data_IF_763265783336
#
_entry.id   IF_763265783336
#
_cell.length_a   1.000
_cell.length_b   1.000
_cell.length_c   1.000
_cell.angle_alpha   90.00
_cell.angle_beta   90.00
_cell.angle_gamma   90.00
#
_symmetry.space_group_name_H-M   'P 1'
#
loop_
_entity.id
_entity.type
_entity.pdbx_description
1 polymer ?
#
# COMPACT_ATOMS: atom_id res chain seq x y z
N UNK A 1 -28.23 51.50 8.08
CA UNK A 1 -27.30 51.79 8.31
C UNK A 1 -27.28 50.22 8.38
N UNK A 2 -26.82 49.27 8.10
CA UNK A 2 -26.96 47.79 7.43
C UNK A 2 -25.48 47.70 7.81
N UNK A 3 -25.29 47.17 9.38
CA UNK A 3 -24.37 47.07 9.84
C UNK A 3 -23.58 45.07 9.04
N UNK A 4 -23.59 44.52 8.20
CA UNK A 4 -22.95 43.96 7.03
C UNK A 4 -21.86 43.39 7.88
N UNK A 5 -21.19 43.06 9.01
CA UNK A 5 -20.45 42.61 9.44
C UNK A 5 -20.43 40.74 8.92
N UNK A 6 -19.33 40.37 7.76
CA UNK A 6 -19.24 39.45 7.86
C UNK A 6 -18.98 38.51 8.54
N UNK A 7 -19.49 37.56 8.45
CA UNK A 7 -19.11 35.98 9.84
C UNK A 7 -17.66 35.71 9.47
N UNK A 8 -16.56 36.19 9.84
CA UNK A 8 -15.36 35.43 9.94
C UNK A 8 -15.36 34.04 9.09
N UNK A 9 -15.28 33.42 8.02
CA UNK A 9 -15.55 32.07 7.72
C UNK A 9 -14.46 31.36 8.42
N UNK A 10 -15.14 30.70 9.31
CA UNK A 10 -14.37 29.62 10.53
C UNK A 10 -13.50 28.81 9.28
N UNK A 11 -12.10 28.43 9.54
CA UNK A 11 -11.39 27.17 8.50
C UNK A 11 -12.50 26.19 8.25
N UNK A 12 -12.67 25.40 7.48
CA UNK A 12 -13.14 24.27 7.58
C UNK A 12 -12.26 23.12 7.84
N UNK A 13 -13.10 22.32 8.51
CA UNK A 13 -12.54 21.27 9.08
C UNK A 13 -12.80 19.88 8.72
N UNK A 14 -11.79 19.03 8.52
CA UNK A 14 -11.89 17.68 8.41
C UNK A 14 -11.69 16.73 9.32
N UNK A 15 -12.29 15.75 9.34
CA UNK A 15 -12.15 14.22 10.41
C UNK A 15 -11.35 13.59 9.45
N UNK A 16 -10.32 12.70 9.80
CA UNK A 16 -9.55 11.76 8.99
C UNK A 16 -9.37 10.64 10.17
N UNK A 17 -10.11 9.25 9.46
CA UNK A 17 -10.42 8.00 10.02
C UNK A 17 -9.00 7.18 9.17
N UNK A 18 -7.82 6.71 9.91
CA UNK A 18 -7.11 5.81 9.34
C UNK A 18 -5.79 6.99 9.35
N UNK A 19 -4.97 6.54 10.16
CA UNK A 19 -3.83 7.45 10.68
C UNK A 19 -2.33 6.34 9.69
N UNK A 20 -2.53 6.10 8.80
CA UNK A 20 -1.61 5.37 7.79
C UNK A 20 -1.38 6.30 6.59
N UNK A 21 -0.57 5.87 5.24
CA UNK A 21 -0.50 6.37 4.44
C UNK A 21 -1.38 7.47 3.54
N UNK A 22 -2.62 6.84 3.25
CA UNK A 22 -3.84 7.59 2.52
C UNK A 22 -4.17 8.89 3.72
N UNK A 23 -4.12 8.73 4.86
CA UNK A 23 -4.67 9.80 6.01
C UNK A 23 -3.66 11.15 6.25
N UNK A 24 -2.32 10.40 6.28
CA UNK A 24 -1.20 11.34 6.27
C UNK A 24 -1.05 12.14 5.22
N UNK A 25 -1.15 11.90 4.14
CA UNK A 25 -0.99 12.52 2.81
C UNK A 25 -2.76 13.34 2.57
N UNK A 26 -3.58 13.33 3.26
CA UNK A 26 -5.12 13.95 3.79
C UNK A 26 -4.80 14.80 4.33
N UNK A 27 -4.29 14.85 5.49
CA UNK A 27 -4.47 15.50 6.72
C UNK A 27 -3.24 16.62 6.20
N UNK A 28 -1.95 16.14 5.36
CA UNK A 28 -0.73 17.16 5.38
C UNK A 28 -1.65 18.29 3.74
N UNK A 29 -2.04 17.20 2.87
CA UNK A 29 -2.43 18.57 1.82
C UNK A 29 -3.45 19.26 2.32
N UNK A 30 -4.61 18.71 2.70
CA UNK A 30 -5.71 19.51 3.56
C UNK A 30 -4.94 20.62 4.32
N UNK A 31 -4.83 20.50 5.52
CA UNK A 31 -3.79 21.37 6.39
C UNK A 31 -2.64 22.17 5.37
N UNK A 32 -2.31 22.09 4.37
CA UNK A 32 -1.82 23.03 3.38
C UNK A 32 -2.89 24.00 2.66
N UNK A 33 -4.17 23.51 2.28
CA UNK A 33 -4.95 23.95 1.97
C UNK A 33 -5.86 24.97 2.39
N UNK A 34 -5.53 25.01 3.73
CA UNK A 34 -6.00 25.91 4.69
C UNK A 34 -7.74 24.94 5.73
N UNK A 35 -7.58 24.00 5.35
CA UNK A 35 -8.33 23.52 6.53
C UNK A 35 -7.65 22.78 7.98
N UNK A 36 -8.89 23.06 9.01
CA UNK A 36 -7.95 22.02 10.06
C UNK A 36 -8.30 20.96 10.08
N UNK A 37 -7.14 19.91 10.37
CA UNK A 37 -7.29 18.54 9.97
C UNK A 37 -6.99 17.84 11.21
N UNK A 38 -7.97 16.78 11.87
CA UNK A 38 -7.70 16.08 12.83
C UNK A 38 -7.63 14.52 12.51
N UNK A 39 -6.75 14.14 12.51
CA UNK A 39 -6.34 12.47 12.27
C UNK A 39 -7.09 10.91 13.37
N UNK A 40 -7.70 10.14 13.04
CA UNK A 40 -8.01 9.57 14.29
C UNK A 40 -7.67 7.83 13.86
N UNK A 41 -6.65 7.23 14.44
CA UNK A 41 -5.82 6.06 13.85
C UNK A 41 -6.46 4.98 15.39
N UNK A 42 -7.07 3.39 14.92
CA UNK A 42 -7.10 2.91 16.09
C UNK A 42 -6.14 2.22 16.60
N UNK A 43 -5.25 1.70 16.54
CA UNK A 43 -3.80 1.13 16.89
C UNK A 43 -3.46 2.71 18.43
N UNK A 44 -3.27 2.17 18.91
CA UNK A 44 -2.62 2.90 20.33
C UNK A 44 -1.37 2.85 20.36
N UNK A 45 0.03 2.03 19.42
CA UNK A 45 1.41 2.04 19.28
C UNK A 45 1.43 2.94 17.79
N UNK A 46 2.67 3.39 17.65
CA UNK A 46 3.19 3.90 16.40
C UNK A 46 3.11 2.72 15.34
N UNK A 47 2.33 3.23 14.15
CA UNK A 47 3.00 2.07 12.81
C UNK A 47 3.80 1.69 12.41
N UNK A 48 4.95 2.46 12.56
CA UNK A 48 6.50 2.11 12.33
C UNK A 48 7.16 1.02 12.38
N UNK A 49 7.90 0.52 11.39
CA UNK A 49 7.58 -1.16 11.85
C UNK A 49 7.11 -2.07 11.07
N UNK A 50 6.15 -1.59 10.57
CA UNK A 50 4.90 -2.61 9.44
C UNK A 50 5.21 -2.07 8.34
N UNK A 51 5.18 -2.98 7.63
CA UNK A 51 4.93 -3.31 5.80
C UNK A 51 6.48 -3.22 5.41
N UNK A 52 6.28 -3.73 4.18
CA UNK A 52 7.84 -3.99 3.47
C UNK A 52 8.14 -3.17 2.19
N UNK A 53 9.03 -2.76 1.67
CA UNK A 53 9.20 -2.17 0.65
C UNK A 53 8.19 -1.59 -0.04
N UNK A 54 8.61 -0.43 -0.61
CA UNK A 54 7.76 0.55 -1.79
C UNK A 54 8.77 1.01 -2.73
N UNK A 55 7.68 0.56 -4.05
CA UNK A 55 8.08 0.98 -5.25
C UNK A 55 7.83 2.71 -5.37
N UNK A 56 8.61 3.29 -5.60
CA UNK A 56 7.64 4.96 -5.79
C UNK A 56 8.28 5.49 -7.36
N UNK A 57 7.03 6.08 -7.56
CA UNK A 57 6.53 6.69 -9.12
C UNK A 57 6.90 8.27 -8.86
N UNK A 58 6.68 8.78 -10.21
CA UNK A 58 7.42 10.22 -9.96
C UNK A 58 5.87 10.90 -9.35
N UNK A 59 4.45 10.45 -9.81
CA UNK A 59 3.55 11.51 -9.13
C UNK A 59 3.46 11.41 -7.33
N UNK A 60 4.30 10.24 -7.03
CA UNK A 60 4.25 10.13 -5.22
C UNK A 60 4.98 11.47 -5.22
N UNK A 61 6.43 11.58 -5.57
CA UNK A 61 7.17 12.66 -5.64
C UNK A 61 6.70 14.26 -5.47
N UNK A 62 5.84 14.04 -7.18
CA UNK A 62 4.87 15.50 -7.14
C UNK A 62 4.14 15.67 -6.18
N UNK A 63 3.19 14.61 -5.28
CA UNK A 63 2.62 14.70 -3.90
C UNK A 63 3.23 15.16 -2.89
N UNK A 64 4.28 14.47 -2.41
CA UNK A 64 5.33 14.45 -2.01
C UNK A 64 5.74 15.97 -1.47
N UNK A 65 6.27 16.53 -2.67
CA UNK A 65 6.64 18.22 -3.15
C UNK A 65 5.56 19.32 -2.35
N UNK A 66 4.05 18.62 -2.72
CA UNK A 66 3.10 19.77 -2.27
C UNK A 66 2.50 19.36 -1.15
N UNK A 67 2.77 18.20 -0.63
CA UNK A 67 2.61 17.76 1.07
C UNK A 67 3.72 18.61 2.11
N UNK A 68 4.92 19.23 1.21
CA UNK A 68 5.76 19.58 2.03
C UNK A 68 6.67 19.07 2.27
N UNK A 69 6.93 18.10 1.97
CA UNK A 69 8.38 16.78 2.40
C UNK A 69 9.11 17.55 1.17
N UNK A 70 10.58 17.91 1.64
CA UNK A 70 11.36 18.19 0.75
C UNK A 70 12.11 16.78 0.77
N UNK A 71 12.20 15.89 -0.92
CA UNK A 71 12.84 14.65 -0.66
C UNK A 71 13.79 14.71 -1.80
N UNK A 72 14.36 16.31 -1.90
CA UNK A 72 15.92 16.72 -2.01
C UNK A 72 16.85 16.64 -1.35
N UNK A 73 16.19 16.91 -0.27
CA UNK A 73 16.97 17.42 1.65
C UNK A 73 17.19 16.08 2.24
N UNK A 74 16.69 15.19 1.59
CA UNK A 74 16.25 13.81 2.48
C UNK A 74 15.72 13.17 1.43
N UNK A 75 16.80 11.87 1.09
CA UNK A 75 16.44 10.97 -0.02
C UNK A 75 16.05 10.00 0.51
N UNK A 76 14.50 10.37 -0.29
CA UNK A 76 13.29 9.13 -0.04
C UNK A 76 13.65 7.30 0.33
N UNK A 77 14.36 7.38 -0.69
CA UNK A 77 15.17 5.69 -0.64
C UNK A 77 16.17 5.45 -1.55
N UNK A 78 16.48 4.11 -1.61
CA UNK A 78 17.78 3.74 -1.95
C UNK A 78 17.20 3.89 -3.57
N UNK A 79 18.02 4.69 -4.86
CA UNK A 79 17.88 4.11 -6.44
C UNK A 79 18.75 3.42 -6.90
N UNK A 80 18.45 2.53 -7.61
CA UNK A 80 18.25 1.50 -8.23
C UNK A 80 18.84 1.64 -9.52
N UNK A 81 19.77 0.96 -10.59
CA UNK A 81 19.81 1.64 -12.43
C UNK A 81 18.75 0.93 -13.16
N UNK A 82 18.21 -0.09 -12.28
CA UNK A 82 17.28 -1.38 -13.51
C UNK A 82 16.66 -2.35 -12.75
N UNK A 83 16.36 -3.59 -13.31
CA UNK A 83 16.39 -4.68 -13.18
C UNK A 83 17.30 -5.79 -14.04
N UNK A 84 17.18 -7.27 -13.16
CA UNK A 84 17.68 -8.14 -12.97
C UNK A 84 16.85 -9.28 -12.65
N UNK A 85 16.67 -10.23 -13.62
CA UNK A 85 16.03 -11.78 -13.53
C UNK A 85 17.21 -12.81 -13.08
N UNK A 86 16.95 -13.29 -12.47
CA UNK A 86 18.11 -14.68 -12.12
C UNK A 86 17.08 -16.25 -12.38
N UNK A 87 17.73 -17.06 -13.25
CA UNK A 87 17.37 -18.45 -13.45
C UNK A 87 17.37 -19.04 -12.44
N UNK A 88 16.91 -20.14 -12.42
CA UNK A 88 16.72 -21.38 -11.26
C UNK A 88 18.26 -21.65 -10.86
N UNK A 89 19.38 -21.67 -11.46
CA UNK A 89 21.09 -21.84 -11.42
C UNK A 89 21.40 -20.53 -11.04
N UNK A 90 20.58 -19.34 -10.80
CA UNK A 90 21.47 -18.19 -10.43
C UNK A 90 22.29 -17.49 -11.34
N UNK A 91 22.03 -17.82 -12.99
CA UNK A 91 22.26 -16.94 -13.95
C UNK A 91 21.99 -15.57 -13.90
N UNK A 92 21.97 -14.92 -14.78
CA UNK A 92 21.73 -13.70 -15.29
C UNK A 92 20.62 -13.89 -16.52
N UNK A 93 19.16 -13.81 -16.23
CA UNK A 93 18.46 -14.14 -17.34
C UNK A 93 17.87 -13.44 -18.53
N UNK A 94 18.20 -11.82 -17.32
CA UNK A 94 17.60 -10.82 -18.41
C UNK A 94 17.54 -9.96 -17.34
N UNK A 95 18.71 -8.49 -18.33
CA UNK A 95 18.24 -7.02 -17.52
C UNK A 95 17.81 -5.89 -17.93
N UNK A 96 17.42 -5.33 -17.45
CA UNK A 96 16.51 -3.96 -17.76
C UNK A 96 17.10 -2.65 -17.29
N UNK A 97 17.67 -1.53 -18.07
CA UNK A 97 18.04 -0.11 -17.45
C UNK A 97 16.45 -0.06 -17.25
N UNK A 98 15.76 0.47 -16.08
CA UNK A 98 14.83 1.49 -15.67
C UNK A 98 15.33 2.15 -14.25
N UNK A 99 16.15 3.05 -14.11
CA UNK A 99 16.28 3.71 -12.85
C UNK A 99 14.91 4.01 -12.00
N UNK A 100 15.02 3.15 -10.71
CA UNK A 100 13.80 3.46 -9.98
C UNK A 100 14.40 3.54 -8.18
N UNK A 101 13.56 4.87 -7.55
CA UNK A 101 13.93 4.83 -6.29
C UNK A 101 13.01 4.09 -5.15
N UNK A 102 13.63 3.08 -4.32
CA UNK A 102 13.06 1.98 -3.82
C UNK A 102 13.03 2.18 -1.89
N UNK A 103 12.13 2.61 -1.67
CA UNK A 103 12.26 2.52 0.00
C UNK A 103 10.57 1.97 0.89
N UNK A 104 11.24 1.87 2.18
CA UNK A 104 10.36 1.22 2.99
C UNK A 104 9.52 1.64 3.69
N UNK A 105 7.71 1.23 4.06
CA UNK A 105 6.78 1.61 4.31
C UNK A 105 7.07 2.28 5.82
N UNK A 106 8.10 2.14 6.79
CA UNK A 106 8.33 2.92 7.62
C UNK A 106 9.38 4.05 7.47
N UNK A 107 9.92 4.65 6.68
CA UNK A 107 10.70 5.19 6.37
C UNK A 107 9.54 6.63 5.64
N UNK A 108 8.78 6.49 4.80
CA UNK A 108 7.94 7.11 3.83
C UNK A 108 7.03 7.27 4.74
N UNK A 109 6.41 6.93 5.67
CA UNK A 109 5.49 6.61 7.13
C UNK A 109 6.01 7.42 7.96
N UNK A 110 7.36 7.75 8.68
CA UNK A 110 7.72 8.63 9.43
C UNK A 110 7.62 9.94 8.93
N UNK A 111 8.26 10.33 7.24
CA UNK A 111 8.67 11.33 6.61
C UNK A 111 7.06 11.93 6.78
N UNK A 112 5.83 11.75 6.84
CA UNK A 112 4.62 11.94 6.71
C UNK A 112 3.94 12.21 8.01
N UNK A 113 4.49 11.29 9.10
CA UNK A 113 3.86 11.12 10.18
C UNK A 113 4.54 12.80 10.77
N UNK A 114 6.06 12.77 11.25
CA UNK A 114 7.06 13.80 11.65
C UNK A 114 6.30 15.22 11.09
N UNK A 115 5.56 15.27 10.25
CA UNK A 115 5.34 16.94 9.51
C UNK A 115 4.37 16.96 9.74
N UNK A 116 3.48 16.04 10.35
CA UNK A 116 1.68 16.51 11.11
C UNK A 116 2.00 16.61 12.85
N UNK A 117 1.55 17.71 12.92
CA UNK A 117 1.49 18.28 14.89
C UNK A 117 1.56 17.10 15.42
N UNK A 118 1.59 16.89 16.55
CA UNK A 118 1.05 15.93 17.29
C UNK A 118 -0.18 15.36 18.05
N UNK A 119 -0.70 17.09 17.82
CA UNK A 119 -2.35 17.50 18.81
C UNK A 119 -3.20 17.25 17.60
N UNK A 120 -2.68 16.64 16.27
CA UNK A 120 -3.75 16.66 15.16
C UNK A 120 -3.88 15.19 14.89
N UNK A 121 -3.35 14.00 15.49
CA UNK A 121 -2.94 12.66 15.42
C UNK A 121 -3.09 11.97 16.55
N UNK A 122 -4.74 11.19 16.89
CA UNK A 122 -5.33 10.79 18.13
C UNK A 122 -5.49 8.72 17.68
N UNK A 123 -4.69 8.35 18.22
CA UNK A 123 -4.44 7.79 18.98
C UNK A 123 -5.85 6.68 19.61
N UNK A 124 -5.91 5.50 19.56
CA UNK A 124 -6.69 4.39 20.47
C UNK A 124 -8.11 4.78 19.73
N UNK A 125 -8.53 5.23 18.35
CA UNK A 125 -9.64 5.73 17.84
C UNK A 125 -10.22 4.53 17.04
N UNK A 126 -10.88 3.59 17.88
CA UNK A 126 -11.76 2.94 16.99
C UNK A 126 -13.12 3.18 16.57
N UNK A 127 -13.26 3.85 15.02
CA UNK A 127 -14.46 4.08 14.77
C UNK A 127 -15.52 3.29 15.08
N UNK A 128 -16.55 3.57 15.48
CA UNK A 128 -17.80 2.80 15.63
C UNK A 128 -18.94 3.28 14.29
N UNK A 129 -19.38 4.48 14.34
CA UNK A 129 -20.79 5.29 13.66
C UNK A 129 -19.85 6.56 12.88
N UNK A 130 -20.31 7.10 11.91
CA UNK A 130 -20.79 7.52 10.91
C UNK A 130 -21.80 8.50 10.99
N UNK A 131 -22.50 9.92 11.04
CA UNK A 131 -23.74 10.02 10.95
C UNK A 131 -23.48 11.89 10.20
N UNK A 132 -24.42 11.82 9.81
CA UNK A 132 -24.39 13.61 8.96
C UNK A 132 -25.79 14.08 9.48
N UNK A 133 -25.43 15.18 10.43
CA UNK A 133 -26.62 16.56 10.54
C UNK A 133 -25.87 17.84 9.78
N UNK A 134 -27.24 18.02 9.01
CA UNK A 134 -27.11 19.32 8.54
C UNK A 134 -25.94 19.52 7.60
N UNK A 135 -25.50 20.64 7.98
CA UNK A 135 -23.94 20.88 7.89
C UNK A 135 -22.56 20.21 8.54
N UNK A 136 -22.95 19.14 8.96
CA UNK A 136 -21.63 18.50 9.46
C UNK A 136 -21.98 17.21 10.01
N UNK A 137 -20.44 16.61 9.81
CA UNK A 137 -20.69 15.29 9.53
C UNK A 137 -20.03 14.84 10.97
N UNK A 138 -20.44 13.82 12.27
CA UNK A 138 -19.52 13.25 13.14
C UNK A 138 -19.48 11.46 13.28
N UNK A 139 -17.98 11.25 13.69
CA UNK A 139 -17.81 10.34 13.55
C UNK A 139 -17.65 9.87 15.14
N UNK A 140 -18.05 9.08 15.62
CA UNK A 140 -18.49 8.25 17.14
C UNK A 140 -17.07 7.07 16.98
N UNK A 141 -16.50 6.95 18.34
CA UNK A 141 -15.36 6.08 18.96
C UNK A 141 -15.74 5.56 20.08
N UNK A 142 -15.21 4.05 19.83
CA UNK A 142 -15.16 3.15 20.59
C UNK A 142 -15.17 3.45 22.32
N UNK A 143 -14.22 4.41 22.39
CA UNK A 143 -14.33 4.74 23.97
C UNK A 143 -15.21 6.05 24.70
N UNK A 144 -16.46 6.04 23.37
CA UNK A 144 -17.20 7.50 23.82
C UNK A 144 -17.22 8.72 23.19
N UNK A 145 -15.71 8.77 22.68
CA UNK A 145 -15.74 10.28 22.15
C UNK A 145 -16.34 10.63 20.83
N UNK A 146 -16.52 11.26 20.30
CA UNK A 146 -16.86 11.61 19.05
C UNK A 146 -15.81 13.37 18.60
N UNK A 147 -16.15 13.59 17.32
CA UNK A 147 -15.30 14.14 16.48
C UNK A 147 -16.22 14.12 15.26
N UNK A 148 -16.21 16.06 15.31
CA UNK A 148 -17.11 16.65 14.15
C UNK A 148 -16.66 17.50 13.02
N UNK A 149 -16.79 17.65 11.35
CA UNK A 149 -16.10 18.20 10.65
C UNK A 149 -17.37 18.57 9.94
N UNK A 150 -16.75 19.30 8.35
CA UNK A 150 -17.39 19.59 7.46
C UNK A 150 -17.13 18.54 6.80
N UNK A 151 -16.22 17.68 6.42
CA UNK A 151 -15.83 16.89 5.81
C UNK A 151 -15.33 15.36 6.77
N UNK A 152 -15.94 14.11 6.23
CA UNK A 152 -15.15 12.90 6.33
C UNK A 152 -14.64 12.04 5.54
N UNK A 153 -13.57 11.82 6.10
CA UNK A 153 -12.11 10.99 5.37
C UNK A 153 -12.25 9.35 5.70
N UNK A 154 -12.43 8.65 4.97
CA UNK A 154 -11.81 7.22 5.20
C UNK A 154 -11.26 6.46 4.35
N UNK A 155 -9.90 6.87 5.09
CA UNK A 155 -8.60 6.20 4.90
C UNK A 155 -7.75 5.11 5.55
N UNK A 156 -9.12 4.40 6.18
CA UNK A 156 -9.01 3.79 7.01
C UNK A 156 -8.29 2.08 6.50
N UNK A 157 -8.22 2.06 5.51
CA UNK A 157 -7.84 0.75 4.66
C UNK A 157 -8.83 -0.43 4.16
N UNK A 158 -8.10 -1.15 4.33
CA UNK A 158 -8.77 -2.67 3.11
C UNK A 158 -10.08 -3.22 4.05
N UNK A 159 -9.82 -2.80 5.06
CA UNK A 159 -10.78 -3.39 6.10
C UNK A 159 -11.62 -1.89 6.52
N UNK A 160 -11.84 -0.84 5.95
CA UNK A 160 -12.55 0.24 6.46
C UNK A 160 -13.59 -0.16 7.19
N UNK A 161 -13.93 0.80 8.26
CA UNK A 161 -14.99 0.72 9.20
C UNK A 161 -15.71 1.68 8.54
N UNK A 162 -15.42 2.70 7.49
CA UNK A 162 -16.33 3.99 6.70
C UNK A 162 -17.26 3.12 5.64
N UNK A 163 -16.37 2.60 5.04
CA UNK A 163 -16.93 1.89 4.11
C UNK A 163 -18.14 0.65 4.43
N UNK A 164 -17.50 0.06 5.19
CA UNK A 164 -18.46 -0.98 5.46
C UNK A 164 -20.12 -0.48 6.04
N UNK A 165 -20.01 0.60 6.82
CA UNK A 165 -20.96 1.63 7.50
C UNK A 165 -22.01 2.00 6.02
N UNK A 166 -21.36 2.89 4.67
CA UNK A 166 -21.53 3.12 4.00
C UNK A 166 -21.54 2.53 2.58
N UNK A 167 -21.31 1.15 2.35
CA UNK A 167 -21.14 0.10 1.05
C UNK A 167 -21.00 -1.22 1.56
N UNK A 168 -22.02 -1.51 2.35
CA UNK A 168 -21.89 -2.66 3.14
C UNK A 168 -21.69 -3.91 2.69
N UNK A 169 -22.06 -4.23 1.43
CA UNK A 169 -21.83 -5.46 0.46
C UNK A 169 -20.41 -5.14 -0.63
N UNK A 170 -20.14 -4.12 -0.47
CA UNK A 170 -18.52 -3.73 -0.89
C UNK A 170 -17.40 -5.02 -0.11
N UNK A 171 -16.36 -5.85 0.00
CA UNK A 171 -15.92 -6.42 0.53
C UNK A 171 -14.71 -7.21 -0.66
N UNK A 172 -13.22 -6.77 0.15
CA UNK A 172 -12.39 -7.67 -0.04
C UNK A 172 -12.53 -8.67 -0.94
N UNK A 173 -11.99 -9.11 -1.86
CA UNK A 173 -12.20 -10.67 -2.84
C UNK A 173 -10.39 -10.96 -2.51
N UNK A 174 -10.31 -12.32 -2.09
CA UNK A 174 -8.95 -12.95 -2.45
C UNK A 174 -8.84 -13.59 -3.95
N UNK A 175 -7.03 -13.08 -4.65
CA UNK A 175 -7.18 -13.34 -5.34
C UNK A 175 -6.43 -14.33 -6.06
N UNK A 176 -6.30 -15.57 -4.98
CA UNK A 176 -6.00 -16.88 -5.25
C UNK A 176 -4.35 -16.99 -4.68
N UNK A 177 -3.59 -16.55 -4.42
CA UNK A 177 -2.33 -16.46 -4.11
C UNK A 177 -2.16 -15.52 -2.63
N UNK A 178 -0.71 -15.75 -1.93
CA UNK A 178 -0.04 -15.03 -0.79
C UNK A 178 1.07 -14.70 -1.09
N UNK A 179 1.53 -13.63 -0.35
CA UNK A 179 2.71 -13.17 -0.58
C UNK A 179 3.35 -13.22 0.91
N UNK A 180 5.05 -13.59 0.67
CA UNK A 180 5.68 -13.98 1.94
C UNK A 180 6.66 -13.01 1.71
N UNK A 181 6.86 -12.54 2.83
CA UNK A 181 7.50 -11.37 2.71
C UNK A 181 8.32 -10.97 3.94
N UNK A 182 9.87 -10.33 3.53
CA UNK A 182 10.47 -9.84 4.66
C UNK A 182 11.74 -9.56 5.01
N UNK A 183 12.88 -9.02 5.51
CA UNK A 183 13.90 -8.05 5.20
C UNK A 183 15.19 -9.12 6.07
N UNK A 184 16.30 -8.75 5.22
CA UNK A 184 17.38 -9.30 5.63
C UNK A 184 18.42 -7.93 5.67
N UNK A 185 19.13 -8.17 6.84
CA UNK A 185 20.52 -7.05 6.87
C UNK A 185 21.30 -7.10 5.52
N UNK A 186 21.71 -6.53 4.78
CA UNK A 186 22.74 -6.71 3.40
C UNK A 186 24.03 -7.00 3.78
N UNK A 187 24.47 -6.52 5.30
CA UNK A 187 25.99 -6.68 5.69
C UNK A 187 25.69 -8.71 6.34
N UNK A 188 24.84 -9.23 6.27
CA UNK A 188 24.50 -10.72 6.94
C UNK A 188 24.66 -11.56 5.16
N UNK A 189 23.89 -11.24 4.42
CA UNK A 189 24.35 -11.68 2.68
C UNK A 189 25.76 -11.87 2.27
N UNK A 190 26.01 -12.87 2.05
CA UNK A 190 27.36 -13.42 1.11
C UNK A 190 27.54 -12.64 0.54
N UNK A 191 28.71 -12.17 -0.06
CA UNK A 191 30.00 -11.34 -0.69
C UNK A 191 28.98 -11.28 -2.36
N UNK A 192 29.30 -12.86 -2.58
CA UNK A 192 28.04 -12.90 -4.06
C UNK A 192 27.09 -12.16 -4.22
N UNK A 193 25.92 -13.06 -3.45
CA UNK A 193 24.18 -12.38 -3.04
C UNK A 193 24.24 -10.67 -2.65
N UNK A 194 25.17 -10.24 -2.15
CA UNK A 194 24.95 -8.73 -2.11
C UNK A 194 25.48 -8.18 -3.70
N UNK A 195 26.59 -8.45 -4.14
CA UNK A 195 26.70 -7.84 -5.45
C UNK A 195 25.82 -8.66 -6.69
N UNK A 196 25.47 -9.74 -6.67
CA UNK A 196 23.95 -10.13 -7.84
C UNK A 196 22.85 -9.34 -7.38
N UNK A 197 22.35 -8.82 -5.90
CA UNK A 197 20.95 -8.61 -6.01
C UNK A 197 21.02 -6.95 -5.46
N UNK A 198 21.90 -6.75 -4.56
CA UNK A 198 21.59 -5.44 -3.41
C UNK A 198 21.73 -4.26 -3.88
N UNK A 199 22.31 -4.30 -5.60
CA UNK A 199 22.04 -3.68 -6.14
C UNK A 199 20.91 -2.95 -7.48
N UNK A 200 19.85 -4.54 -7.50
CA UNK A 200 19.27 -3.97 -8.33
C UNK A 200 17.81 -4.29 -7.80
N UNK A 201 16.22 -4.16 -8.81
CA UNK A 201 15.32 -4.50 -8.74
C UNK A 201 15.43 -5.81 -9.38
N UNK A 202 15.23 -6.89 -8.56
CA UNK A 202 15.94 -8.59 -8.97
C UNK A 202 14.86 -9.46 -8.96
N UNK A 203 14.79 -10.49 -9.62
CA UNK A 203 13.37 -11.53 -9.63
C UNK A 203 14.02 -12.73 -10.03
N UNK A 204 13.09 -13.73 -9.42
CA UNK A 204 13.10 -14.85 -9.88
C UNK A 204 11.86 -15.25 -10.16
N UNK A 205 11.84 -16.70 -10.98
CA UNK A 205 10.30 -16.85 -11.53
C UNK A 205 9.94 -18.12 -12.04
N UNK A 206 10.11 -18.84 -10.47
CA UNK A 206 9.41 -19.99 -10.43
C UNK A 206 8.42 -20.25 -11.72
N UNK A 207 7.82 -21.51 -11.64
CA UNK A 207 6.57 -22.03 -12.84
C UNK A 207 4.86 -21.71 -11.70
N UNK A 208 5.08 -20.42 -12.44
CA UNK A 208 3.45 -20.12 -11.34
C UNK A 208 3.71 -19.52 -10.05
N UNK A 209 5.10 -18.72 -9.92
CA UNK A 209 5.28 -17.64 -8.74
C UNK A 209 5.68 -16.78 -9.41
N UNK A 210 5.94 -16.06 -8.22
CA UNK A 210 6.84 -14.48 -8.81
C UNK A 210 7.81 -14.20 -7.16
N UNK A 211 9.39 -14.66 -7.23
CA UNK A 211 10.08 -13.64 -6.32
C UNK A 211 10.32 -12.74 -6.51
N UNK A 212 10.31 -11.58 -5.93
CA UNK A 212 11.32 -10.04 -6.32
C UNK A 212 11.60 -9.78 -5.09
N UNK A 213 12.63 -8.77 -5.34
CA UNK A 213 13.69 -8.24 -4.04
C UNK A 213 14.32 -6.80 -4.45
N UNK A 214 14.32 -5.68 -3.43
CA UNK A 214 14.98 -4.83 -3.67
C UNK A 214 16.06 -3.88 -2.41
N UNK A 215 16.95 -3.74 -2.81
CA UNK A 215 17.44 -2.91 -1.27
C UNK A 215 16.38 -1.96 -0.54
N UNK A 216 16.27 -1.68 0.34
CA UNK A 216 15.88 -0.73 0.93
C UNK A 216 16.05 0.48 2.64
N UNK A 217 16.20 1.16 2.97
CA UNK A 217 17.39 1.83 3.92
C UNK A 217 17.07 0.85 5.06
N UNK A 218 18.43 1.23 5.95
CA UNK A 218 18.67 -0.13 6.48
C UNK A 218 17.30 0.31 8.36
N UNK A 219 17.75 -0.87 9.19
CA UNK A 219 16.93 -0.15 10.24
C UNK A 219 16.84 1.21 11.19
N UNK A 220 18.05 1.80 11.09
CA UNK A 220 18.03 3.24 11.06
C UNK A 220 17.77 4.36 10.40
N UNK A 221 17.47 3.99 9.10
CA UNK A 221 17.26 4.64 8.02
C UNK A 221 18.67 4.85 7.12
N UNK A 222 19.15 4.34 7.46
CA UNK A 222 21.00 4.29 6.66
C UNK A 222 20.90 3.66 5.05
N UNK A 223 21.19 4.03 4.05
CA UNK A 223 21.49 3.96 2.98
C UNK A 223 22.43 3.95 2.21
N UNK A 224 23.86 3.79 3.03
CA UNK A 224 25.31 3.20 2.55
C UNK A 224 25.24 1.95 2.03
N UNK A 225 26.32 1.44 1.05
CA UNK A 225 26.45 -0.04 0.58
C UNK A 225 26.74 -0.81 2.06
N UNK A 226 26.24 -2.31 2.36
CA UNK A 226 26.51 -2.67 3.36
C UNK A 226 25.71 -2.32 5.02
N UNK A 227 25.46 -1.23 4.80
CA UNK A 227 24.54 -0.59 5.89
C UNK A 227 22.50 -0.72 5.64
N UNK A 228 22.52 -0.99 4.23
CA UNK A 228 20.86 -1.62 3.70
C UNK A 228 20.50 -2.91 4.38
N UNK A 229 19.01 -2.80 4.00
CA UNK A 229 18.41 -3.99 4.30
C UNK A 229 17.84 -4.57 2.81
N UNK A 230 18.05 -6.30 2.30
CA UNK A 230 17.13 -6.37 1.25
C UNK A 230 15.87 -6.45 1.51
N UNK A 231 14.85 -6.28 0.67
CA UNK A 231 13.25 -6.53 1.26
C UNK A 231 13.15 -7.58 0.23
N UNK A 232 12.13 -8.53 0.09
CA UNK A 232 11.35 -9.72 -0.21
C UNK A 232 10.25 -9.44 -0.30
N UNK A 233 9.55 -10.12 -1.77
CA UNK A 233 8.45 -10.83 -1.50
C UNK A 233 8.18 -11.91 -2.15
N UNK A 234 7.70 -12.91 -2.23
CA UNK A 234 7.77 -14.29 -3.00
C UNK A 234 6.05 -14.72 -3.08
N UNK A 235 5.61 -14.14 -3.95
CA UNK A 235 4.34 -14.80 -4.47
C UNK A 235 4.05 -15.89 -4.97
N UNK A 236 2.89 -16.56 -3.86
CA UNK A 236 2.83 -18.17 -4.18
C UNK A 236 1.24 -18.62 -4.56
N UNK A 237 0.79 -19.48 -5.57
CA UNK A 237 -0.48 -20.19 -5.75
C UNK A 237 -0.87 -20.08 -4.12
N UNK A 238 -2.06 -20.14 -3.64
CA UNK A 238 -2.88 -21.27 -2.23
C UNK A 238 -4.06 -21.07 -2.52
N UNK A 239 -5.00 -22.42 -2.78
CA UNK A 239 -6.37 -22.49 -2.73
C UNK A 239 -6.91 -21.81 -1.33
N UNK A 240 -8.30 -20.95 -1.75
CA UNK A 240 -9.17 -20.72 -0.56
C UNK A 240 -9.41 -21.50 0.00
N UNK A 241 -10.04 -22.70 0.00
CA UNK A 241 -10.54 -24.14 0.89
C UNK A 241 -9.53 -24.24 2.22
N UNK A 242 -8.79 -24.54 1.47
CA UNK A 242 -7.65 -25.79 2.34
C UNK A 242 -6.00 -24.89 2.66
N UNK A 243 -5.11 -24.46 1.19
CA UNK A 243 -4.14 -23.82 1.78
C UNK A 243 -4.00 -22.92 2.51
N UNK A 244 -4.73 -21.76 2.20
CA UNK A 244 -4.45 -20.40 2.78
C UNK A 244 -4.90 -20.63 4.23
N UNK A 245 -6.28 -21.38 4.35
CA UNK A 245 -6.58 -21.36 5.63
C UNK A 245 -5.79 -22.01 6.57
N UNK A 246 -5.21 -23.05 6.32
CA UNK A 246 -3.91 -23.83 7.06
C UNK A 246 -3.13 -22.51 7.14
N UNK A 247 -2.06 -21.69 5.79
CA UNK A 247 -1.51 -21.20 6.24
C UNK A 247 -1.79 -20.04 6.43
N UNK A 248 -3.15 -19.08 7.05
CA UNK A 248 -3.82 -18.11 7.90
C UNK A 248 -3.89 -18.85 8.88
N UNK A 249 -3.75 -19.42 9.69
CA UNK A 249 -4.01 -20.28 11.43
C UNK A 249 -2.55 -20.27 12.27
N UNK A 250 -2.54 -19.60 12.68
CA UNK A 250 -1.72 -19.05 13.75
C UNK A 250 -1.26 -20.89 14.69
N UNK A 251 0.24 -20.39 16.10
CA UNK A 251 0.77 -21.24 16.64
C UNK A 251 -0.23 -21.56 17.50
N UNK A 252 -1.33 -20.73 17.53
CA UNK A 252 -2.39 -20.74 18.85
C UNK A 252 -4.00 -21.41 18.55
N UNK A 253 -3.53 -21.27 17.41
CA UNK A 253 -4.44 -22.36 16.34
C UNK A 253 -6.08 -21.09 15.71
N UNK A 254 -5.59 -19.69 15.58
CA UNK A 254 -6.25 -18.74 15.55
C UNK A 254 -6.17 -18.37 14.26
N UNK A 255 -7.30 -18.39 13.55
CA UNK A 255 -7.55 -18.29 11.86
C UNK A 255 -7.27 -16.77 11.99
N UNK A 256 -6.61 -16.19 11.11
CA UNK A 256 -6.36 -14.39 10.50
C UNK A 256 -7.11 -14.67 9.14
N UNK A 257 -7.55 -13.64 8.86
CA UNK A 257 -8.04 -13.27 7.44
C UNK A 257 -6.93 -13.17 6.09
N UNK A 258 -6.24 -11.96 6.94
CA UNK A 258 -5.53 -11.03 6.00
C UNK A 258 -3.86 -11.74 6.27
N UNK A 259 -3.05 -11.68 7.38
CA UNK A 259 -2.08 -11.76 7.68
C UNK A 259 -1.70 -11.99 9.40
N UNK A 260 -0.92 -13.05 9.66
CA UNK A 260 -0.08 -13.66 11.23
C UNK A 260 0.83 -12.47 11.41
N UNK A 261 1.05 -12.60 12.32
CA UNK A 261 1.64 -11.77 12.87
C UNK A 261 3.36 -12.70 12.85
N UNK A 262 4.27 -12.20 12.68
CA UNK A 262 5.69 -12.56 11.88
C UNK A 262 5.97 -14.02 13.53
N UNK A 263 5.82 -13.81 14.48
CA UNK A 263 6.22 -14.25 16.07
C UNK A 263 5.26 -15.17 16.51
N UNK A 264 4.26 -15.71 15.82
CA UNK A 264 3.05 -16.59 15.47
C UNK A 264 2.77 -17.80 14.50
N UNK A 265 4.28 -17.38 13.29
CA UNK A 265 3.85 -18.27 12.29
C UNK A 265 4.33 -19.88 13.06
N UNK A 266 3.14 -20.69 12.44
CA UNK A 266 3.72 -22.22 12.48
C UNK A 266 5.04 -22.15 12.37
N UNK A 267 5.82 -23.21 13.28
CA UNK A 267 7.21 -23.56 12.52
C UNK A 267 7.45 -24.76 11.26
N UNK A 268 6.70 -25.16 11.00
CA UNK A 268 6.48 -26.24 9.84
C UNK A 268 6.16 -25.27 8.65
N UNK A 269 5.00 -24.47 8.65
CA UNK A 269 4.85 -23.61 7.53
C UNK A 269 5.96 -22.94 7.17
N UNK A 270 6.78 -22.26 8.02
CA UNK A 270 7.94 -21.66 8.11
C UNK A 270 9.19 -22.52 7.57
N UNK A 271 9.55 -23.70 7.60
CA UNK A 271 10.25 -24.26 7.38
C UNK A 271 9.81 -25.18 6.22
N UNK A 272 8.44 -25.31 5.77
CA UNK A 272 7.90 -25.72 4.46
C UNK A 272 8.24 -24.72 3.41
N UNK A 273 8.36 -23.38 3.70
CA UNK A 273 8.32 -22.11 3.10
C UNK A 273 10.22 -21.89 2.76
N UNK A 274 10.93 -22.18 3.53
CA UNK A 274 12.71 -22.30 3.61
C UNK A 274 12.78 -23.68 2.44
N UNK A 275 12.37 -24.60 2.46
CA UNK A 275 12.90 -26.13 1.56
C UNK A 275 12.48 -25.04 0.41
N UNK A 276 10.85 -24.89 0.48
CA UNK A 276 10.37 -24.68 -1.02
C UNK A 276 11.31 -23.49 -1.33
N UNK A 277 12.45 -22.63 -1.24
CA UNK A 277 13.18 -21.55 -1.07
C UNK A 277 14.51 -22.47 -2.20
N UNK A 278 14.81 -23.41 -1.56
CA UNK A 278 15.92 -23.93 -1.68
C UNK A 278 15.50 -24.64 -3.06
N UNK A 279 14.22 -25.31 -3.26
CA UNK A 279 13.91 -25.91 -4.41
C UNK A 279 13.57 -25.28 -5.74
N UNK A 280 13.38 -24.49 -5.65
CA UNK A 280 12.79 -23.36 -6.55
C UNK A 280 13.32 -22.03 -6.96
N UNK A 281 14.10 -21.50 -6.28
CA UNK A 281 14.76 -20.03 -6.40
C UNK A 281 15.97 -20.01 -6.66
N UNK A 282 16.38 -19.12 -7.24
CA UNK A 282 17.53 -18.71 -7.55
C UNK A 282 18.21 -18.98 -6.50
N UNK A 283 19.87 -19.67 -5.85
CA UNK A 283 20.73 -19.75 -5.17
C UNK A 283 20.65 -18.47 -4.11
N UNK A 284 20.83 -17.34 -4.61
CA UNK A 284 20.93 -15.99 -3.98
C UNK A 284 19.32 -15.51 -3.72
N UNK A 285 18.45 -15.69 -4.37
CA UNK A 285 17.33 -15.51 -3.10
C UNK A 285 16.64 -16.55 -2.39
N UNK A 286 17.16 -17.89 -2.22
CA UNK A 286 17.31 -18.92 -1.66
C UNK A 286 17.88 -18.99 -0.14
N UNK A 287 19.01 -18.13 -0.51
CA UNK A 287 20.14 -17.62 0.46
C UNK A 287 19.46 -16.36 1.67
N UNK A 288 18.81 -15.20 0.84
CA UNK A 288 17.80 -14.44 1.21
C UNK A 288 16.68 -14.84 2.57
N UNK A 289 16.15 -16.06 1.67
CA UNK A 289 14.43 -16.75 2.74
C UNK A 289 15.39 -17.16 3.73
N UNK A 290 16.54 -18.18 3.58
CA UNK A 290 17.03 -18.88 4.88
C UNK A 290 17.65 -17.80 5.89
N UNK A 291 18.43 -16.86 5.50
CA UNK A 291 18.63 -15.82 6.42
C UNK A 291 17.41 -14.86 7.25
N UNK A 292 16.33 -14.48 6.50
CA UNK A 292 15.01 -13.56 7.25
C UNK A 292 14.94 -14.73 8.28
N UNK A 293 15.22 -13.91 9.54
CA UNK A 293 14.67 -14.23 11.13
C UNK A 293 13.12 -14.34 11.04
N UNK A 294 12.41 -13.22 10.81
CA UNK A 294 10.77 -12.69 10.73
C UNK A 294 9.80 -12.53 9.74
N UNK A 295 10.26 -13.30 8.81
CA UNK A 295 9.16 -13.17 7.56
C UNK A 295 7.79 -13.19 8.30
N UNK A 296 6.86 -12.66 6.99
CA UNK A 296 5.50 -12.43 7.33
C UNK A 296 4.53 -12.91 5.81
N UNK A 297 3.34 -13.48 6.43
CA UNK A 297 2.62 -14.14 5.12
C UNK A 297 1.00 -12.98 4.87
N UNK A 298 1.23 -12.78 4.03
CA UNK A 298 -0.44 -12.07 3.20
C UNK A 298 -0.87 -12.70 2.31
N UNK A 299 -2.13 -12.65 2.83
CA UNK A 299 -2.93 -13.10 1.51
C UNK A 299 -3.37 -11.65 0.65
N UNK A 300 -3.68 -11.96 -0.73
CA UNK A 300 -3.45 -11.29 -1.45
C UNK A 300 -4.88 -10.95 -2.06
N UNK A 301 -5.53 -9.39 -1.79
CA UNK A 301 -7.06 -9.13 -2.07
C UNK A 301 -7.15 -8.46 -3.04
N UNK A 302 -7.94 -7.87 -3.92
CA UNK A 302 -8.84 -7.07 -4.53
C UNK A 302 -9.88 -6.38 -3.92
N UNK A 303 -9.93 -5.11 -3.94
CA UNK A 303 -11.43 -4.32 -3.95
C UNK A 303 -11.36 -3.50 -4.64
N UNK A 304 -12.67 -3.10 -5.42
CA UNK A 304 -13.21 -2.30 -5.97
C UNK A 304 -14.44 -1.33 -5.22
N UNK A 305 -15.24 -0.63 -5.56
CA UNK A 305 -15.92 0.09 -5.05
C UNK A 305 -17.01 1.06 -6.15
N UNK A 306 -18.22 0.65 -6.34
CA UNK A 306 -18.84 2.15 -7.60
C UNK A 306 -18.93 3.28 -6.97
N UNK A 307 -18.74 3.51 -5.69
CA UNK A 307 -18.77 5.19 -5.22
C UNK A 307 -17.61 5.29 -4.61
N UNK A 308 -16.92 6.88 -4.42
CA UNK A 308 -16.23 7.16 -2.81
C UNK A 308 -16.89 7.77 -2.12
N UNK A 309 -17.97 8.46 -2.71
CA UNK A 309 -19.09 9.73 -1.99
C UNK A 309 -20.26 9.35 -1.65
N UNK A 310 -20.52 9.26 -0.10
CA UNK A 310 -21.32 9.07 0.32
C UNK A 310 -21.94 10.23 1.41
N UNK A 311 -23.40 10.51 1.13
CA UNK A 311 -24.47 11.08 1.62
C UNK A 311 -23.80 12.94 1.40
N UNK A 312 -23.53 13.84 1.86
CA UNK A 312 -22.99 15.09 1.54
C UNK A 312 -21.57 15.73 2.16
N UNK A 313 -21.01 14.51 2.75
CA UNK A 313 -19.95 14.98 3.74
C UNK A 313 -18.89 14.18 3.82
N UNK A 314 -19.32 12.62 3.36
CA UNK A 314 -18.27 11.57 3.56
C UNK A 314 -17.60 11.25 2.24
N UNK A 315 -16.33 10.89 2.29
CA UNK A 315 -15.87 10.34 1.11
C UNK A 315 -14.65 9.17 1.74
N UNK A 316 -14.13 7.84 0.53
CA UNK A 316 -13.26 7.40 1.28
C UNK A 316 -12.31 7.12 -0.07
N UNK A 317 -11.13 7.13 0.41
CA UNK A 317 -9.72 7.21 -0.10
C UNK A 317 -8.96 6.24 -0.68
N UNK A 318 -7.86 5.85 -0.94
CA UNK A 318 -6.73 4.75 -0.93
C UNK A 318 -7.33 3.40 -0.62
N UNK A 319 -6.87 2.52 0.33
CA UNK A 319 -7.06 1.11 -0.17
C UNK A 319 -8.97 0.88 0.68
N UNK A 320 -9.40 2.11 1.57
CA UNK A 320 -10.53 1.79 1.79
C UNK A 320 -11.74 2.10 0.48
N UNK A 321 -11.17 2.67 -0.65
CA UNK A 321 -11.72 2.98 -1.55
C UNK A 321 -11.48 1.61 -3.19
N UNK A 322 -10.11 1.06 -3.27
CA UNK A 322 -9.69 0.42 -4.27
C UNK A 322 -8.35 0.09 -3.63
N UNK A 323 -8.69 -1.47 -3.82
CA UNK A 323 -7.18 -2.13 -3.62
C UNK A 323 -6.81 -2.85 -4.42
N UNK A 324 -5.61 -2.84 -5.00
CA UNK A 324 -5.08 -3.16 -6.04
C UNK A 324 -3.50 -4.27 -5.38
N UNK A 325 -3.71 -5.28 -6.30
CA UNK A 325 -2.69 -6.28 -6.10
C UNK A 325 -1.25 -5.85 -6.16
N UNK A 326 -0.10 -6.47 -5.52
CA UNK A 326 0.68 -5.09 -5.17
C UNK A 326 1.79 -5.46 -6.76
N UNK A 327 1.82 -6.31 -7.92
CA UNK A 327 2.23 -5.89 -8.58
C UNK A 327 2.43 -4.84 -9.18
N UNK A 328 1.18 -3.95 -9.67
CA UNK A 328 1.31 -2.57 -10.35
C UNK A 328 2.12 -1.46 -9.41
N UNK A 329 2.57 -1.76 -8.11
CA UNK A 329 3.26 -1.28 -7.40
C UNK A 329 2.78 0.12 -6.85
N UNK A 330 1.77 0.75 -7.36
CA UNK A 330 0.76 1.63 -7.25
C UNK A 330 -0.17 1.66 -5.88
N UNK A 331 -0.17 1.31 -5.04
CA UNK A 331 -0.51 1.24 -3.62
C UNK A 331 -0.66 2.85 -2.66
N UNK A 332 0.26 3.24 -2.37
CA UNK A 332 1.19 4.16 -1.99
C UNK A 332 0.58 5.35 -2.83
N UNK A 333 0.88 5.50 -4.20
CA UNK A 333 0.60 6.49 -5.00
C UNK A 333 -0.70 6.88 -5.56
N UNK A 334 -1.32 5.54 -5.34
CA UNK A 334 -2.35 5.73 -5.57
C UNK A 334 -3.36 6.65 -4.57
N UNK A 335 -3.30 6.30 -3.31
CA UNK A 335 -3.60 7.23 -2.26
C UNK A 335 -3.30 8.55 -2.07
N UNK A 336 -1.88 8.65 -2.42
CA UNK A 336 -1.55 9.89 -2.65
C UNK A 336 -2.19 11.06 -3.66
N UNK A 337 -2.82 10.04 -4.64
CA UNK A 337 -3.28 10.83 -6.19
C UNK A 337 -4.46 11.04 -5.56
N UNK A 338 -5.32 10.28 -4.93
CA UNK A 338 -6.55 10.43 -4.47
C UNK A 338 -6.77 11.75 -3.66
N UNK A 339 -6.21 11.77 -2.85
CA UNK A 339 -5.92 12.77 -1.87
C UNK A 339 -5.66 13.80 -2.74
N UNK A 340 -4.84 14.38 -3.71
CA UNK A 340 -4.32 15.36 -4.32
C UNK A 340 -5.44 15.92 -5.36
N UNK A 341 -5.87 14.32 -5.88
CA UNK A 341 -7.85 14.94 -6.89
C UNK A 341 -8.72 15.39 -5.61
N UNK A 342 -8.63 15.34 -4.63
CA UNK A 342 -9.47 15.63 -3.58
C UNK A 342 -9.39 17.40 -3.34
N UNK A 343 -8.14 17.14 -3.04
CA UNK A 343 -7.82 18.53 -2.25
C UNK A 343 -7.96 20.12 -3.98
N UNK A 344 -7.69 19.16 -4.98
CA UNK A 344 -8.28 20.15 -6.27
C UNK A 344 -9.30 20.39 -6.34
N UNK A 345 -10.16 19.49 -6.53
CA UNK A 345 -11.62 19.65 -6.62
C UNK A 345 -12.07 20.63 -5.19
N UNK A 346 -12.21 20.58 -4.10
CA UNK A 346 -11.78 21.77 -2.85
C UNK A 346 -11.47 22.96 -3.23
N UNK A 347 -10.50 23.38 -3.93
CA UNK A 347 -10.04 24.30 -4.02
C UNK A 347 -10.11 24.91 -5.90
N UNK A 348 -11.29 23.39 -6.45
CA UNK A 348 -11.82 24.24 -7.48
C UNK A 348 -13.06 24.53 -7.31
N UNK A 349 -13.33 24.03 -5.75
CA UNK A 349 -15.43 24.42 -5.57
C UNK A 349 -15.26 25.10 -4.40
N UNK A 350 -14.49 26.10 -3.58
CA UNK A 350 -14.27 26.83 -2.64
C UNK A 350 -15.24 26.69 -1.82
N UNK A 351 -17.14 26.73 -2.16
CA UNK A 351 -18.02 27.27 -1.56
C UNK A 351 -18.92 26.19 -1.92
N UNK A 352 -18.35 24.86 -2.71
CA UNK A 352 -19.88 24.23 -3.09
C UNK A 352 -19.10 22.70 -3.02
N UNK A 353 -19.32 22.46 -1.15
CA UNK A 353 -18.12 20.68 -1.26
C UNK A 353 -19.25 19.64 -2.12
N UNK A 354 -20.50 19.68 -2.18
CA UNK A 354 -21.02 18.42 -2.83
C UNK A 354 -20.26 18.64 -4.78
N UNK A 355 -20.30 19.66 -5.03
CA UNK A 355 -19.80 19.71 -6.56
C UNK A 355 -17.87 19.27 -6.48
N UNK A 356 -17.37 19.39 -5.47
CA UNK A 356 -16.12 19.15 -5.46
C UNK A 356 -15.90 18.00 -5.02
N UNK A 357 -16.81 17.04 -4.50
CA UNK A 357 -16.66 15.71 -4.08
C UNK A 357 -17.41 15.14 -5.65
N UNK A 358 -18.55 15.72 -6.12
CA UNK A 358 -18.56 14.71 -7.61
C UNK A 358 -17.38 15.39 -8.43
N UNK A 359 -17.11 15.95 -8.63
CA UNK A 359 -15.80 16.37 -9.63
C UNK A 359 -14.64 14.99 -9.29
N UNK A 360 -14.13 14.98 -7.71
CA UNK A 360 -13.31 13.90 -7.23
C UNK A 360 -13.46 12.73 -7.43
N UNK A 361 -15.23 12.52 -7.19
CA UNK A 361 -15.93 10.94 -7.13
C UNK A 361 -15.75 10.73 -9.24
N UNK A 362 -16.09 11.35 -9.65
CA UNK A 362 -15.60 11.38 -11.00
C UNK A 362 -14.14 11.37 -11.92
N UNK A 363 -13.37 11.90 -11.15
CA UNK A 363 -12.08 11.39 -11.75
C UNK A 363 -11.69 9.99 -11.03
N UNK A 364 -11.47 9.93 -9.80
CA UNK A 364 -11.23 8.80 -9.09
C UNK A 364 -11.64 7.07 -9.24
N UNK A 365 -12.58 7.00 -9.65
CA UNK A 365 -13.72 5.91 -10.09
C UNK A 365 -13.01 4.98 -10.84
N UNK A 366 -12.91 6.21 -12.39
CA UNK A 366 -12.24 4.93 -13.46
C UNK A 366 -10.47 5.23 -13.27
N UNK A 367 -9.81 5.63 -12.78
CA UNK A 367 -8.63 5.27 -12.70
C UNK A 367 -8.19 4.15 -11.18
N UNK A 368 -9.31 3.79 -10.16
CA UNK A 368 -9.42 3.14 -9.56
C UNK A 368 -9.47 2.03 -10.29
N UNK A 369 -10.18 1.65 -10.83
CA UNK A 369 -10.58 0.68 -11.47
C UNK A 369 -9.77 0.20 -12.27
N UNK A 370 -9.20 1.03 -13.26
CA UNK A 370 -7.96 1.01 -13.99
C UNK A 370 -6.66 0.52 -13.52
N UNK A 371 -6.20 0.85 -11.94
CA UNK A 371 -5.06 0.31 -11.21
C UNK A 371 -5.19 -1.20 -11.03
N UNK A 372 -6.65 -1.69 -10.20
CA UNK A 372 -6.96 -2.78 -10.30
C UNK A 372 -6.84 -3.57 -10.74
N UNK A 373 -7.77 -3.43 -12.65
CA UNK A 373 -7.59 -4.21 -13.52
C UNK A 373 -6.54 -4.28 -13.67
N UNK A 374 -5.61 -3.64 -14.19
CA UNK A 374 -4.10 -3.46 -14.79
C UNK A 374 -2.97 -4.87 -13.64
N UNK A 375 -3.83 -4.55 -11.86
CA UNK A 375 -2.87 -5.05 -11.43
C UNK A 375 -3.07 -6.29 -11.29
N UNK A 376 -4.50 -6.98 -11.90
CA UNK A 376 -5.52 -8.17 -11.74
C UNK A 376 -4.18 -9.10 -12.93
N UNK A 377 -4.54 -8.19 -13.97
CA UNK A 377 -3.44 -8.87 -15.15
C UNK A 377 -1.88 -9.22 -15.14
N UNK A 378 -1.63 -8.39 -14.53
CA UNK A 378 0.17 -8.36 -13.76
C UNK A 378 0.20 -9.65 -12.85
N UNK A 379 -0.45 -9.98 -11.79
CA UNK A 379 -0.80 -11.31 -10.97
C UNK A 379 -1.61 -12.53 -11.51
N UNK A 380 -1.85 -12.53 -12.72
CA UNK A 380 -3.17 -13.51 -13.17
C UNK A 380 -2.62 -14.86 -13.54
N UNK A 381 -0.88 -15.07 -13.66
CA UNK A 381 -0.42 -16.21 -13.58
C UNK A 381 -0.27 -17.05 -11.82
N UNK A 382 -0.22 -16.15 -11.08
CA UNK A 382 -0.31 -16.56 -9.57
C UNK A 382 -1.29 -17.42 -8.97
N UNK A 383 -2.30 -17.16 -9.59
CA UNK A 383 -3.71 -17.82 -9.40
C UNK A 383 -3.62 -19.03 -9.55
N UNK A 384 -4.07 -19.52 -7.57
CA UNK A 384 -3.81 -21.01 -7.80
C UNK A 384 -4.95 -21.45 -8.75
N UNK A 385 -6.09 -20.72 -9.24
CA UNK A 385 -7.10 -21.37 -10.65
C UNK A 385 -7.23 -20.38 -11.29
N UNK A 386 -7.19 -20.86 -12.75
CA UNK A 386 -6.71 -20.55 -14.11
C UNK A 386 -8.26 -21.00 -14.71
N UNK A 387 -9.82 -20.20 -14.70
CA UNK A 387 -10.33 -21.24 -15.27
C UNK A 387 -10.90 -21.28 -16.87
N UNK A 388 -10.38 -19.98 -17.33
CA UNK A 388 -11.03 -19.57 -18.66
C UNK A 388 -9.56 -19.18 -19.93
N UNK A 389 -9.93 -19.60 -20.95
CA UNK A 389 -8.82 -19.65 -22.17
C UNK A 389 -8.30 -18.13 -22.00
N UNK A 390 -8.94 -16.95 -21.54
CA UNK A 390 -8.81 -15.65 -21.59
C UNK A 390 -7.68 -15.31 -20.31
N UNK A 391 -8.32 -15.95 -19.21
CA UNK A 391 -7.27 -15.95 -18.01
C UNK A 391 -5.78 -16.72 -18.17
N UNK A 392 -5.52 -17.76 -19.08
CA UNK A 392 -4.75 -18.77 -19.50
C UNK A 392 -4.01 -17.73 -20.20
N UNK A 393 -4.42 -17.12 -21.15
CA UNK A 393 -4.23 -15.88 -22.25
C UNK A 393 -2.78 -15.02 -21.63
N UNK A 394 -3.85 -14.55 -20.50
CA UNK A 394 -3.39 -13.01 -20.02
C UNK A 394 -2.10 -13.63 -19.25
N UNK A 395 -2.52 -14.77 -18.47
CA UNK A 395 -1.06 -15.52 -17.51
C UNK A 395 0.04 -15.30 -18.30
N UNK A 396 -0.03 -16.31 -19.55
CA UNK A 396 1.34 -16.68 -20.39
C UNK A 396 1.89 -15.03 -20.59
N UNK A 397 0.91 -14.24 -21.25
CA UNK A 397 1.67 -12.80 -21.63
C UNK A 397 2.68 -12.07 -20.23
N UNK A 398 1.90 -12.06 -19.22
CA UNK A 398 2.51 -11.21 -18.54
C UNK A 398 3.56 -12.38 -17.43
N UNK A 399 3.73 -13.43 -17.53
CA UNK A 399 4.90 -14.57 -16.63
C UNK A 399 6.28 -14.40 -17.38
N UNK A 400 6.70 -13.45 -18.64
CA UNK A 400 7.81 -13.72 -19.07
C UNK A 400 8.96 -12.93 -18.51
N UNK A 401 10.07 -13.21 -18.46
CA UNK A 401 11.05 -12.33 -17.88
C UNK A 401 10.91 -11.05 -18.38
N UNK A 402 10.74 -10.87 -19.65
CA UNK A 402 10.54 -9.19 -20.36
C UNK A 402 9.62 -8.90 -19.61
N UNK A 403 8.50 -9.34 -19.87
CA UNK A 403 7.22 -8.69 -19.24
C UNK A 403 7.10 -8.39 -18.02
N UNK A 404 7.67 -9.26 -16.52
CA UNK A 404 8.04 -9.23 -15.55
C UNK A 404 8.79 -8.07 -15.14
N UNK A 405 10.18 -7.39 -15.93
CA UNK A 405 10.89 -6.56 -15.91
C UNK A 405 10.21 -5.43 -16.04
N UNK A 406 9.27 -5.46 -17.81
CA UNK A 406 9.23 -4.02 -18.23
C UNK A 406 7.70 -3.34 -17.63
N UNK A 407 6.57 -4.54 -16.90
CA UNK A 407 5.38 -4.17 -16.47
C UNK A 407 5.36 -3.92 -14.77
N UNK A 408 6.18 -4.74 -13.85
CA UNK A 408 5.60 -4.55 -12.42
C UNK A 408 6.37 -3.50 -11.82
N UNK A 409 5.19 -3.24 -11.42
CA UNK A 409 5.66 -1.91 -10.56
C UNK A 409 5.90 -0.45 -11.56
N UNK A 410 5.07 -0.84 -12.67
CA UNK A 410 5.58 0.62 -13.60
C UNK A 410 3.96 1.04 -13.72
N UNK A 411 4.01 2.48 -13.71
CA UNK A 411 2.11 3.13 -14.33
C UNK A 411 2.08 3.22 -15.66
N UNK A 412 2.73 3.01 -16.29
CA UNK A 412 2.82 3.09 -18.00
C UNK A 412 1.06 2.17 -18.29
N UNK A 413 0.49 2.62 -18.53
CA UNK A 413 -1.55 2.32 -19.40
C UNK A 413 -2.29 2.51 -18.42
N UNK A 414 -2.07 3.63 -17.22
CA UNK A 414 -2.72 3.81 -16.20
C UNK A 414 -3.29 5.36 -16.33
N UNK A 415 -4.26 5.63 -17.35
CA UNK A 415 -4.19 7.29 -17.82
C UNK A 415 -4.85 7.56 -16.19
N UNK A 416 -4.29 8.56 -16.04
CA UNK A 416 -4.60 9.16 -14.71
C UNK A 416 -5.77 10.29 -15.07
#
# INVERSE_FOLDING_TARGET
MNDGRGKARTEPRAVVIGGSMAGLFAALLLRRAGWQVDVYERIGAELAGRGAGIVTHRELFDVLARAGIDTAAVALGVSVPGRRVLDRDGRVAGELALPQVLTSWGRLYGMLKDAIPANCYHHDKSLVEVTEHGDRVVARFADGTQASGDLLIGADGIFSAVRAQCAPDVRPVYAGYVAWRGLVNEQDLSPRVRAELCDWFAFSLPPGEQMLGYPVAGANEEMGVGQRRFNFVWYRPADADHRLADMLTDMDGVRHELSIPPTKIRAEIFAAMRRDAERLLAPQFAEVVRLTSQPFIQAILDLETPRMVFGARTVILGDAAFVARPHVGMGVTKAAADTMALVDALQTHPTNLQAALAQFEWARIPFGAAVVRRARHLGSYMQAQIATPEERATAERHRTPEAVMAETAVATGIAA
#
